data_IF_435085599637
#
_entry.id   IF_435085599637
#
_cell.length_a   1.000
_cell.length_b   1.000
_cell.length_c   1.000
_cell.angle_alpha   90.00
_cell.angle_beta   90.00
_cell.angle_gamma   90.00
#
_symmetry.space_group_name_H-M   'P 1'
#
loop_
_entity.id
_entity.type
_entity.pdbx_description
1 polymer ?
#
# COMPACT_ATOMS: atom_id res chain seq x y z
N UNK A 1 15.81 1.00 -10.98
CA UNK A 1 16.83 2.23 -10.86
C UNK A 1 16.41 3.05 -9.21
N UNK A 2 15.49 3.07 -8.92
CA UNK A 2 14.88 3.75 -7.52
C UNK A 2 15.97 2.95 -6.39
N UNK A 3 15.64 2.34 -6.15
CA UNK A 3 16.06 1.31 -4.75
C UNK A 3 17.57 1.66 -4.60
N UNK A 4 18.70 1.71 -5.91
CA UNK A 4 19.93 1.97 -5.95
C UNK A 4 20.16 2.84 -5.80
N UNK A 5 18.99 4.23 -5.82
CA UNK A 5 19.58 5.91 -5.89
C UNK A 5 19.28 6.17 -4.43
N UNK A 6 17.98 5.70 -3.95
CA UNK A 6 17.76 6.29 -2.53
C UNK A 6 18.01 5.23 -1.53
N UNK A 7 18.87 3.99 -1.46
CA UNK A 7 19.31 3.15 -1.05
C UNK A 7 17.96 2.39 -0.05
N UNK A 8 16.71 2.77 -0.62
CA UNK A 8 15.30 2.22 -0.32
C UNK A 8 15.15 1.36 -1.07
N UNK A 9 15.35 -0.23 -0.79
CA UNK A 9 14.65 -1.08 -1.81
C UNK A 9 13.57 -2.04 -1.47
N UNK A 10 12.38 -0.74 -2.49
CA UNK A 10 10.67 -0.84 -2.10
C UNK A 10 10.02 -1.71 -3.37
N UNK A 11 9.17 -2.43 -3.44
CA UNK A 11 8.72 -3.03 -4.56
C UNK A 11 7.64 -1.74 -5.26
N UNK A 12 8.67 -1.35 -5.98
CA UNK A 12 7.43 0.17 -6.57
C UNK A 12 6.62 -0.18 -7.34
N UNK A 13 6.44 -1.42 -8.34
CA UNK A 13 5.79 -1.96 -8.99
C UNK A 13 4.69 -2.85 -8.16
N UNK A 14 4.31 -3.39 -7.06
CA UNK A 14 3.06 -3.29 -5.81
C UNK A 14 3.00 -2.11 -5.30
N UNK A 15 3.95 -1.38 -4.55
CA UNK A 15 3.91 0.23 -4.09
C UNK A 15 2.64 0.70 -4.85
N UNK A 16 2.67 0.97 -6.45
CA UNK A 16 1.67 1.91 -6.70
C UNK A 16 0.60 1.12 -7.32
N UNK A 17 0.22 0.01 -6.86
CA UNK A 17 -0.99 -0.58 -6.84
C UNK A 17 -1.76 -0.47 -5.08
N UNK A 18 -0.98 -0.89 -4.29
CA UNK A 18 -1.42 -0.40 -3.05
C UNK A 18 -2.02 0.78 -2.63
N UNK A 19 -0.79 1.84 -3.17
CA UNK A 19 -1.49 3.24 -2.55
C UNK A 19 -2.88 3.72 -3.59
N UNK A 20 -3.29 2.89 -4.51
CA UNK A 20 -4.38 3.05 -4.75
C UNK A 20 -5.44 2.08 -4.26
N UNK A 21 -4.94 1.00 -2.81
CA UNK A 21 -6.40 -0.14 -2.69
C UNK A 21 -6.53 -1.12 -2.87
N UNK A 22 -5.62 -1.68 -4.41
CA UNK A 22 -5.25 -2.69 -5.27
C UNK A 22 -4.36 -3.78 -4.57
N UNK A 23 -4.39 -4.83 -4.02
CA UNK A 23 -3.76 -6.14 -3.42
C UNK A 23 -1.87 -5.72 -4.82
N UNK A 24 -2.41 -5.91 -6.72
CA UNK A 24 -0.93 -5.82 -6.90
C UNK A 24 -1.27 -7.45 -6.98
N UNK A 25 -0.12 -7.98 -7.20
CA UNK A 25 0.51 -9.67 -7.16
C UNK A 25 0.19 -10.15 -5.72
N UNK A 26 -0.04 -9.56 -4.64
CA UNK A 26 -0.16 -9.91 -3.31
C UNK A 26 -1.74 -10.87 -3.43
N UNK A 27 -1.17 -12.19 -2.63
CA UNK A 27 -1.99 -13.21 -2.37
C UNK A 27 -2.95 -13.75 -0.97
N UNK A 28 -2.05 -12.83 0.02
CA UNK A 28 -2.02 -12.91 0.92
C UNK A 28 -2.41 -11.39 1.70
N UNK A 29 -3.81 -11.26 1.68
CA UNK A 29 -4.65 -9.71 1.94
C UNK A 29 -5.50 -10.20 2.66
N UNK A 30 -6.67 -9.07 3.77
CA UNK A 30 -7.61 -9.17 4.13
C UNK A 30 -8.56 -7.98 3.92
N UNK A 31 -9.82 -7.79 3.37
CA UNK A 31 -10.72 -6.98 3.32
C UNK A 31 -11.23 -6.40 4.61
N UNK A 32 -11.95 -5.47 4.34
CA UNK A 32 -12.44 -4.29 5.70
C UNK A 32 -13.73 -5.04 4.97
N UNK A 33 -15.17 -4.73 6.55
CA UNK A 33 -16.32 -4.51 6.41
C UNK A 33 -17.13 -4.23 4.76
N UNK A 34 -16.38 -3.07 4.04
CA UNK A 34 -16.85 -2.70 2.83
C UNK A 34 -15.87 -2.87 1.40
N UNK A 35 -15.32 -3.93 1.73
CA UNK A 35 -14.78 -5.04 0.58
C UNK A 35 -13.49 -4.06 -0.08
N UNK A 36 -13.22 -3.12 0.75
CA UNK A 36 -11.94 -2.08 0.73
C UNK A 36 -10.70 -3.15 1.26
N UNK A 37 -9.39 -2.61 1.24
CA UNK A 37 -8.39 -3.74 1.27
C UNK A 37 -7.90 -2.87 2.35
N UNK A 38 -7.75 -4.08 3.56
CA UNK A 38 -7.89 -3.94 5.04
C UNK A 38 -5.85 -3.74 5.62
N UNK A 39 -5.60 -5.12 4.96
CA UNK A 39 -3.69 -5.89 5.37
C UNK A 39 -3.28 -6.34 3.87
N UNK A 40 -2.26 -6.37 3.98
CA UNK A 40 -1.64 -7.40 2.98
C UNK A 40 -0.14 -7.46 3.27
N UNK A 41 -0.01 -8.96 2.78
CA UNK A 41 1.76 -8.78 3.08
C UNK A 41 2.28 -9.75 1.66
N UNK A 42 2.78 -9.31 1.53
CA UNK A 42 4.30 -9.52 0.14
C UNK A 42 5.34 -9.84 0.22
N UNK A 43 6.00 -10.63 -0.62
CA UNK A 43 7.26 -11.30 -0.14
C UNK A 43 7.84 -11.44 -1.51
N UNK A 44 9.10 -10.41 -1.35
CA UNK A 44 9.61 -10.33 -2.40
C UNK A 44 11.46 -10.29 -2.37
N UNK A 45 12.29 -10.87 -3.37
CA UNK A 45 13.65 -11.08 -2.97
C UNK A 45 14.06 -11.54 -1.27
N UNK A 46 13.13 -12.07 -0.45
CA UNK A 46 13.73 -12.43 0.38
C UNK A 46 12.92 -11.67 1.58
N UNK A 47 12.04 -10.57 1.01
CA UNK A 47 11.88 -9.43 1.99
C UNK A 47 10.66 -9.31 1.99
N UNK A 48 10.00 -9.37 3.58
CA UNK A 48 8.42 -9.42 3.20
C UNK A 48 7.71 -8.42 4.16
N UNK A 49 6.72 -7.56 2.83
CA UNK A 49 6.47 -5.97 3.52
C UNK A 49 5.13 -6.57 3.99
N UNK A 50 4.91 -6.47 4.94
CA UNK A 50 3.39 -5.82 5.79
C UNK A 50 2.55 -4.99 5.27
N UNK A 51 1.67 -4.80 4.72
CA UNK A 51 0.44 -3.43 3.98
C UNK A 51 -0.30 -3.16 5.15
N UNK A 52 -1.07 -1.79 5.70
CA UNK A 52 -2.02 -1.19 6.56
C UNK A 52 -2.66 -0.26 6.10
N UNK A 53 -3.98 -0.54 5.39
CA UNK A 53 -4.41 0.85 5.47
C UNK A 53 -5.37 1.02 6.71
N UNK A 54 -4.80 2.38 7.39
CA UNK A 54 -5.73 3.23 8.38
C UNK A 54 -6.83 3.77 7.94
N UNK A 55 -7.31 4.09 6.96
CA UNK A 55 -8.75 4.66 6.39
C UNK A 55 -8.66 4.91 4.97
N UNK A 56 -9.60 5.40 4.53
CA UNK A 56 -10.43 5.43 2.78
C UNK A 56 -10.81 6.82 2.54
N UNK A 57 -10.82 7.94 2.18
CA UNK A 57 -11.26 8.68 1.96
C UNK A 57 -13.08 8.54 0.98
N UNK A 58 -14.28 9.54 1.26
CA UNK A 58 -15.37 8.78 0.31
C UNK A 58 -15.54 9.96 -0.30
N UNK A 59 -14.77 10.98 -0.62
CA UNK A 59 -14.56 12.18 -1.54
C UNK A 59 -14.73 11.74 -2.49
N UNK A 60 -14.26 10.80 -3.10
CA UNK A 60 -14.06 10.17 -4.72
C UNK A 60 -15.07 9.03 -5.03
N UNK A 61 -15.33 8.89 -5.66
CA UNK A 61 -16.15 7.15 -6.07
C UNK A 61 -15.13 6.59 -6.91
N UNK A 62 -14.60 5.29 -6.59
CA UNK A 62 -14.57 4.53 -5.59
C UNK A 62 -13.98 5.37 -4.54
N UNK A 63 -14.26 4.81 -3.03
CA UNK A 63 -13.21 5.16 -1.95
C UNK A 63 -11.32 5.07 -2.25
N UNK A 64 -10.69 5.91 -1.75
CA UNK A 64 -8.89 5.90 -1.88
C UNK A 64 -8.39 5.33 -0.69
N UNK A 65 -7.75 5.20 -0.27
CA UNK A 65 -7.01 4.85 0.73
C UNK A 65 -6.33 6.39 1.46
N UNK A 66 -6.78 6.50 2.85
CA UNK A 66 -6.40 8.12 3.47
C UNK A 66 -4.81 8.10 4.13
N UNK A 67 -4.86 6.52 4.54
CA UNK A 67 -3.70 6.14 4.87
C UNK A 67 -2.87 5.04 5.13
N UNK A 68 -1.95 4.87 4.86
CA UNK A 68 -1.59 3.60 4.48
C UNK A 68 0.28 3.01 4.66
N UNK A 69 0.90 2.17 5.90
CA UNK A 69 1.66 2.35 6.05
C UNK A 69 2.31 0.63 5.80
N UNK A 70 3.50 0.52 5.06
CA UNK A 70 4.28 -0.40 5.04
C UNK A 70 5.76 -0.67 5.46
N UNK A 71 6.03 -1.85 6.32
CA UNK A 71 6.81 -2.20 7.31
C UNK A 71 7.02 -3.75 6.87
N UNK A 72 8.26 -3.75 7.28
CA UNK A 72 9.63 -5.08 6.62
C UNK A 72 9.99 -5.52 7.40
N UNK A 73 9.90 -5.02 8.63
CA UNK A 73 11.16 -4.62 9.98
C UNK A 73 12.28 -3.85 10.03
N UNK A 74 12.49 -3.51 8.95
CA UNK A 74 13.98 -2.76 9.03
C UNK A 74 13.34 -1.51 8.32
N UNK A 75 12.42 -1.21 7.14
CA UNK A 75 12.04 -0.07 7.11
C UNK A 75 10.59 -0.18 7.37
N UNK A 76 10.12 1.56 7.20
CA UNK A 76 8.89 1.45 7.86
C UNK A 76 8.12 2.80 6.70
N UNK A 77 7.19 2.92 5.79
CA UNK A 77 6.68 4.13 5.14
C UNK A 77 5.67 4.50 6.16
N UNK A 78 5.07 5.65 5.65
CA UNK A 78 3.87 6.26 6.20
C UNK A 78 3.12 7.10 5.23
N UNK A 79 2.39 6.92 4.57
CA UNK A 79 1.51 8.12 3.34
C UNK A 79 0.58 8.25 4.12
N UNK A 80 0.44 9.47 4.02
CA UNK A 80 -1.13 9.95 4.44
C UNK A 80 -1.72 10.54 3.02
N UNK A 81 -2.37 10.73 2.55
CA UNK A 81 -2.89 11.09 1.27
C UNK A 81 -4.38 12.14 1.93
N UNK A 82 -3.94 13.54 1.49
CA UNK A 82 -4.87 14.95 2.00
C UNK A 82 -5.83 15.18 1.09
N UNK A 83 -5.78 15.09 -0.21
CA UNK A 83 -6.74 14.37 -1.05
C UNK A 83 -6.53 13.60 -1.91
N UNK A 84 -7.83 13.19 -2.75
CA UNK A 84 -7.80 12.34 -4.09
C UNK A 84 -8.14 13.17 -5.36
N UNK A 85 -7.14 12.69 -6.51
CA UNK A 85 -8.23 13.81 -7.89
C UNK A 85 -7.88 12.70 -8.61
N UNK A 86 -9.50 12.09 -8.98
CA UNK A 86 -9.48 11.02 -10.40
C UNK A 86 -10.77 11.18 -11.46
N UNK A 87 -10.26 10.87 -12.20
CA UNK A 87 -10.88 11.63 -13.39
C UNK A 87 -12.02 9.73 -14.20
#
# INVERSE_FOLDING_TARGET
MIGRLTGMPIPLNSLRQWIIGLPGDATDYSLDDRYRLRELNYTQNGKTWHVTYGGYTSDTQPALPSNVELNNGAQRIKLKMDNWIVK
#
